data_IF_711872669511
#
_entry.id   IF_711872669511
#
_cell.length_a   1.000
_cell.length_b   1.000
_cell.length_c   1.000
_cell.angle_alpha   90.00
_cell.angle_beta   90.00
_cell.angle_gamma   90.00
#
_symmetry.space_group_name_H-M   'P 1'
#
loop_
_entity.id
_entity.type
_entity.pdbx_description
1 polymer ?
#
# COMPACT_ATOMS: atom_id res chain seq x y z
N UNK A 1 22.98 -86.39 11.83
CA UNK A 1 22.17 -84.94 12.49
C UNK A 1 23.03 -83.51 12.59
N UNK A 2 22.96 -83.12 11.59
CA UNK A 2 23.95 -81.65 11.74
C UNK A 2 23.33 -80.59 12.34
N UNK A 3 23.94 -80.07 13.00
CA UNK A 3 23.65 -79.06 14.02
C UNK A 3 23.77 -77.67 13.29
N UNK A 4 22.76 -76.47 13.60
CA UNK A 4 22.28 -75.78 12.66
C UNK A 4 23.21 -74.32 12.95
N UNK A 5 23.50 -73.65 12.55
CA UNK A 5 24.28 -72.46 13.62
C UNK A 5 23.33 -71.23 13.74
N UNK A 6 23.34 -70.99 14.86
CA UNK A 6 22.48 -69.78 15.70
C UNK A 6 23.09 -68.13 14.85
N UNK A 7 21.75 -67.84 14.33
CA UNK A 7 22.45 -65.96 13.39
C UNK A 7 21.51 -65.19 14.86
N UNK A 8 22.42 -64.42 15.13
CA UNK A 8 22.21 -63.73 16.28
C UNK A 8 21.67 -62.37 15.55
N UNK A 9 20.98 -61.73 15.22
CA UNK A 9 20.39 -61.13 14.77
C UNK A 9 20.64 -59.47 15.32
N UNK A 10 21.53 -58.48 15.37
CA UNK A 10 21.98 -57.39 15.77
C UNK A 10 20.98 -56.35 15.60
N UNK A 11 20.25 -56.14 16.64
CA UNK A 11 18.76 -54.95 15.78
C UNK A 11 20.08 -53.90 16.79
N UNK A 12 20.11 -52.66 15.45
CA UNK A 12 20.55 -51.30 15.55
C UNK A 12 19.51 -50.76 15.84
N UNK A 13 19.41 -50.00 17.54
CA UNK A 13 17.99 -49.00 17.20
C UNK A 13 19.09 -47.70 17.04
N UNK A 14 18.55 -47.15 15.86
CA UNK A 14 19.03 -45.09 15.81
C UNK A 14 17.90 -44.41 16.54
N UNK A 15 18.29 -44.46 17.52
CA UNK A 15 17.72 -43.27 18.28
C UNK A 15 17.93 -41.62 17.44
N UNK A 16 16.73 -41.89 16.68
CA UNK A 16 16.65 -40.08 15.87
C UNK A 16 16.78 -39.33 16.93
N UNK A 17 17.50 -39.11 17.54
CA UNK A 17 17.87 -37.27 18.65
C UNK A 17 17.36 -36.53 17.32
N UNK A 18 15.98 -36.04 17.60
CA UNK A 18 15.01 -34.90 17.19
C UNK A 18 15.44 -33.83 17.78
N UNK A 19 16.64 -33.37 17.64
CA UNK A 19 17.24 -32.26 18.59
C UNK A 19 16.14 -30.73 18.11
N UNK A 20 15.02 -30.77 18.79
CA UNK A 20 14.79 -28.94 18.71
C UNK A 20 15.57 -28.16 18.04
N UNK A 21 15.83 -27.84 16.97
CA UNK A 21 16.28 -26.61 16.45
C UNK A 21 16.19 -25.25 16.90
N UNK A 22 16.26 -24.63 17.68
CA UNK A 22 15.95 -23.40 18.64
C UNK A 22 16.18 -22.63 17.50
N UNK A 23 15.56 -21.71 16.96
CA UNK A 23 15.86 -20.51 16.18
C UNK A 23 16.74 -19.39 17.02
N UNK A 24 17.22 -18.86 15.90
CA UNK A 24 18.29 -17.48 16.35
C UNK A 24 17.66 -16.63 15.61
N UNK A 25 17.56 -15.78 16.35
CA UNK A 25 17.20 -14.45 15.83
C UNK A 25 18.32 -13.20 15.53
N UNK A 26 18.71 -12.54 14.93
CA UNK A 26 19.57 -11.91 14.26
C UNK A 26 19.16 -10.79 12.92
N UNK A 27 18.91 -9.75 13.58
CA UNK A 27 18.16 -8.73 12.34
C UNK A 27 19.78 -7.54 12.11
N UNK A 28 19.63 -7.33 10.99
CA UNK A 28 20.70 -6.57 10.27
C UNK A 28 20.21 -5.27 10.63
N UNK A 29 21.22 -4.16 10.10
CA UNK A 29 20.84 -2.94 10.13
C UNK A 29 19.88 -2.39 9.43
N UNK A 30 19.24 -1.47 9.53
CA UNK A 30 17.97 -1.01 8.71
C UNK A 30 18.63 0.13 7.57
N UNK A 31 20.01 0.91 7.83
CA UNK A 31 21.10 1.52 7.34
C UNK A 31 21.28 0.74 6.20
N UNK A 32 21.40 -0.21 5.92
CA UNK A 32 22.51 -1.17 4.73
C UNK A 32 20.86 -1.87 4.29
N UNK A 33 19.84 -1.38 4.49
CA UNK A 33 18.89 -1.91 3.54
C UNK A 33 19.12 -0.90 1.95
N UNK A 34 18.82 -1.90 0.81
CA UNK A 34 18.34 -1.11 -0.58
C UNK A 34 17.15 -0.28 -0.32
N UNK A 35 16.20 -0.35 0.25
CA UNK A 35 14.77 -0.04 0.58
C UNK A 35 15.14 1.46 0.96
N UNK A 36 15.54 2.08 1.54
CA UNK A 36 15.84 3.74 1.61
C UNK A 36 16.23 4.11 0.48
N UNK A 37 16.60 3.82 -0.24
CA UNK A 37 17.07 4.64 -1.58
C UNK A 37 16.16 4.64 -2.84
N UNK A 38 14.33 4.29 -2.32
CA UNK A 38 13.62 4.49 -2.76
C UNK A 38 12.63 5.04 -2.17
N UNK A 39 12.96 6.27 -1.38
CA UNK A 39 11.63 6.87 -0.59
C UNK A 39 11.08 8.04 -1.63
N UNK A 40 9.66 8.43 -0.85
CA UNK A 40 8.94 8.93 -1.56
C UNK A 40 8.97 10.37 -0.96
N UNK A 41 9.19 11.71 -0.92
CA UNK A 41 9.51 12.85 0.07
C UNK A 41 8.50 13.72 -0.10
N UNK A 42 8.26 14.26 0.79
CA UNK A 42 6.89 15.35 0.95
C UNK A 42 7.80 16.25 2.01
N UNK A 43 7.59 17.73 1.93
CA UNK A 43 7.81 18.72 3.01
C UNK A 43 6.35 19.61 3.21
N UNK A 44 6.38 20.39 4.18
CA UNK A 44 5.42 21.41 4.58
C UNK A 44 6.10 21.88 5.72
N UNK A 45 6.17 23.11 5.32
CA UNK A 45 6.66 24.14 6.37
C UNK A 45 7.48 23.82 7.84
N UNK A 46 8.74 23.27 6.46
CA UNK A 46 9.81 22.95 7.86
C UNK A 46 9.19 21.60 8.34
N UNK A 47 8.61 20.87 8.29
CA UNK A 47 8.59 19.36 8.30
C UNK A 47 8.59 18.26 6.96
N UNK A 48 9.84 17.66 7.36
CA UNK A 48 10.26 16.93 5.70
C UNK A 48 9.86 15.30 6.19
N UNK A 49 8.65 14.72 5.11
CA UNK A 49 9.08 13.23 5.43
C UNK A 49 9.65 12.31 4.60
N UNK A 50 10.23 11.43 4.78
CA UNK A 50 10.19 10.18 3.46
C UNK A 50 9.97 9.19 4.10
N UNK A 51 9.43 8.71 3.04
CA UNK A 51 8.42 7.17 2.79
C UNK A 51 8.73 6.34 2.12
N UNK A 52 8.73 5.34 2.46
CA UNK A 52 9.20 4.12 1.95
C UNK A 52 8.83 2.89 1.93
N UNK A 53 8.42 1.48 1.53
CA UNK A 53 7.62 0.40 1.76
C UNK A 53 8.93 -0.58 1.25
N UNK A 54 9.14 -0.89 2.35
CA UNK A 54 10.23 -2.73 2.16
C UNK A 54 9.63 -3.99 1.16
N UNK A 55 10.14 -4.28 0.21
CA UNK A 55 9.42 -5.56 -0.19
C UNK A 55 9.66 -6.90 1.00
N UNK A 56 8.61 -7.85 1.05
CA UNK A 56 8.45 -8.83 1.59
C UNK A 56 10.50 -9.57 1.43
N UNK A 57 10.89 -9.85 0.22
CA UNK A 57 12.07 -10.40 0.41
C UNK A 57 12.93 -9.35 0.98
N UNK A 58 13.00 -8.42 1.67
CA UNK A 58 13.72 -7.26 1.99
C UNK A 58 13.69 -7.58 3.27
N UNK A 59 12.34 -7.59 3.65
CA UNK A 59 12.00 -7.92 5.19
C UNK A 59 12.20 -8.68 5.65
N UNK A 60 12.20 -10.51 4.97
CA UNK A 60 13.24 -11.39 5.41
C UNK A 60 14.59 -10.95 5.48
N UNK A 61 14.75 -10.40 4.32
CA UNK A 61 16.62 -10.31 4.41
C UNK A 61 17.04 -9.40 5.95
N UNK A 62 16.25 -8.72 6.24
CA UNK A 62 16.34 -8.02 7.50
C UNK A 62 16.04 -8.67 8.79
N UNK A 63 15.20 -9.02 8.94
CA UNK A 63 14.71 -9.73 10.02
C UNK A 63 14.89 -11.32 10.42
N UNK A 64 14.71 -11.71 9.12
CA UNK A 64 14.81 -13.54 9.32
C UNK A 64 13.22 -13.72 9.24
N UNK A 65 12.40 -12.75 9.25
CA UNK A 65 11.09 -13.05 9.28
C UNK A 65 10.18 -13.02 8.31
N UNK A 66 8.86 -13.68 7.90
CA UNK A 66 8.49 -13.15 6.84
C UNK A 66 6.73 -12.27 7.14
N UNK A 67 6.82 -11.51 7.67
CA UNK A 67 5.80 -10.84 7.96
C UNK A 67 4.53 -10.47 7.17
N UNK A 68 4.89 -10.27 5.75
CA UNK A 68 3.77 -10.57 4.49
C UNK A 68 3.04 -11.65 4.51
N UNK A 69 3.52 -12.73 5.22
CA UNK A 69 3.18 -14.00 5.07
C UNK A 69 1.36 -14.00 6.31
N UNK A 70 2.18 -13.00 6.93
CA UNK A 70 0.87 -12.73 8.50
C UNK A 70 0.20 -11.32 8.43
N UNK A 71 0.23 -11.00 6.94
CA UNK A 71 -0.60 -9.81 6.50
C UNK A 71 -0.01 -8.53 7.12
N UNK A 72 1.22 -9.01 7.43
CA UNK A 72 1.92 -7.24 7.98
C UNK A 72 2.92 -6.63 7.22
N UNK A 73 2.62 -5.57 6.93
CA UNK A 73 3.19 -4.61 5.75
C UNK A 73 3.99 -3.82 6.19
N UNK A 74 5.53 -3.76 6.74
CA UNK A 74 6.60 -2.23 7.37
C UNK A 74 5.88 -1.31 6.35
N UNK A 75 5.87 0.25 7.53
CA UNK A 75 6.30 1.37 6.48
C UNK A 75 7.01 1.84 6.84
N UNK A 76 8.75 2.27 6.15
CA UNK A 76 9.35 2.79 7.02
C UNK A 76 9.33 4.46 6.73
N UNK A 77 9.87 5.16 7.63
CA UNK A 77 9.36 6.57 7.92
C UNK A 77 10.73 7.41 8.17
N UNK A 78 10.99 8.48 7.82
CA UNK A 78 11.99 9.39 8.27
C UNK A 78 11.42 10.44 8.72
N UNK A 79 11.58 11.26 9.46
CA UNK A 79 11.35 12.59 9.60
C UNK A 79 12.20 13.58 10.12
N UNK A 80 12.11 14.82 9.46
CA UNK A 80 13.21 15.79 9.84
C UNK A 80 12.37 16.87 10.46
N UNK A 81 12.60 17.55 11.55
CA UNK A 81 11.77 17.93 12.15
C UNK A 81 12.60 19.60 12.23
N UNK A 82 12.53 20.28 11.54
CA UNK A 82 13.07 21.92 11.33
C UNK A 82 12.59 23.07 12.35
N UNK A 83 11.36 22.88 12.76
CA UNK A 83 10.61 23.46 13.59
C UNK A 83 10.74 23.78 14.71
N UNK A 84 10.75 24.77 15.73
CA UNK A 84 10.83 25.29 16.69
C UNK A 84 10.33 24.35 18.04
N UNK A 85 8.76 23.68 17.63
CA UNK A 85 8.09 22.95 18.63
C UNK A 85 8.28 21.42 18.30
N UNK A 86 7.80 20.75 19.29
CA UNK A 86 7.98 18.95 18.77
C UNK A 86 7.32 18.79 18.00
N UNK A 87 7.06 18.05 17.02
CA UNK A 87 5.87 17.26 16.15
C UNK A 87 5.72 15.68 16.38
N UNK A 88 4.20 15.81 16.68
CA UNK A 88 3.82 14.44 16.95
C UNK A 88 3.35 13.75 15.76
N UNK A 89 3.87 12.80 15.65
CA UNK A 89 2.74 12.05 14.15
C UNK A 89 1.85 10.81 14.88
N UNK A 90 0.18 11.03 14.22
CA UNK A 90 -0.56 10.37 14.66
C UNK A 90 -0.53 9.20 13.47
N UNK A 91 0.27 7.85 14.15
CA UNK A 91 -0.05 6.78 13.63
C UNK A 91 -1.13 5.95 12.84
N UNK A 92 -2.23 6.29 13.51
CA UNK A 92 -3.60 5.73 13.33
C UNK A 92 -3.53 6.30 11.57
N UNK A 93 -2.91 7.43 11.28
CA UNK A 93 -3.53 8.43 10.18
C UNK A 93 -2.67 7.01 9.09
N UNK A 94 -1.81 6.19 9.35
CA UNK A 94 -0.88 5.58 8.51
C UNK A 94 -1.88 4.59 7.97
N UNK A 95 -2.52 3.45 9.37
CA UNK A 95 -3.62 2.83 9.59
C UNK A 95 -4.08 2.59 10.82
N UNK A 96 -5.18 2.43 10.57
CA UNK A 96 -6.00 3.07 11.88
C UNK A 96 -5.96 2.20 12.82
N UNK A 97 -5.48 0.65 12.39
CA UNK A 97 -5.47 -0.46 13.34
C UNK A 97 -4.06 -1.29 13.00
N UNK A 98 -3.06 0.00 12.84
CA UNK A 98 -1.48 -0.73 12.84
C UNK A 98 -1.05 -1.26 14.28
N UNK A 99 -0.43 -2.38 13.71
CA UNK A 99 -0.20 -3.35 14.73
C UNK A 99 1.38 -2.30 16.08
N UNK A 100 1.35 -2.97 17.01
CA UNK A 100 2.54 -2.00 17.73
C UNK A 100 3.88 -2.87 17.63
N UNK A 101 4.70 -2.17 17.51
CA UNK A 101 6.21 -3.62 17.23
C UNK A 101 6.49 -4.13 18.29
N UNK A 102 5.76 -4.20 19.52
CA UNK A 102 5.86 -5.71 20.54
C UNK A 102 4.82 -6.34 20.37
N UNK A 103 3.94 -5.87 19.50
CA UNK A 103 2.82 -6.96 19.14
C UNK A 103 3.33 -7.59 18.55
N UNK A 104 3.72 -6.99 16.97
CA UNK A 104 4.62 -7.95 16.08
C UNK A 104 6.34 -8.83 16.72
N UNK A 105 6.84 -8.30 17.35
CA UNK A 105 7.53 -9.09 18.29
C UNK A 105 7.33 -10.40 19.01
N UNK A 106 6.12 -10.27 19.70
CA UNK A 106 5.25 -11.28 20.43
C UNK A 106 5.03 -12.00 19.43
N UNK A 107 4.19 -11.94 18.49
CA UNK A 107 3.40 -13.11 17.29
C UNK A 107 4.28 -13.98 16.67
N UNK A 108 5.97 -13.69 16.56
CA UNK A 108 6.94 -14.33 16.11
C UNK A 108 7.84 -15.13 17.28
N UNK A 109 7.57 -14.86 18.52
CA UNK A 109 8.25 -15.48 19.86
C UNK A 109 8.55 -16.67 19.90
N UNK A 110 7.12 -17.43 19.23
CA UNK A 110 7.25 -18.75 19.08
C UNK A 110 8.59 -19.93 18.41
N UNK A 111 8.90 -20.64 19.32
CA UNK A 111 10.19 -21.52 19.14
C UNK A 111 11.73 -20.88 19.49
N UNK A 112 11.82 -19.78 19.61
CA UNK A 112 12.89 -19.37 19.64
C UNK A 112 13.55 -19.25 21.24
N UNK A 113 14.81 -19.16 21.63
CA UNK A 113 15.39 -19.26 22.93
C UNK A 113 14.83 -17.80 23.56
N UNK A 114 15.14 -18.02 24.72
CA UNK A 114 14.95 -16.99 25.37
C UNK A 114 15.74 -15.70 25.37
N UNK A 115 17.13 -15.97 24.89
CA UNK A 115 18.04 -14.58 24.34
C UNK A 115 17.31 -13.72 23.22
N UNK A 116 16.84 -14.52 21.71
CA UNK A 116 16.34 -14.54 21.08
C UNK A 116 14.85 -13.59 20.96
N UNK A 117 14.52 -14.28 22.28
CA UNK A 117 13.23 -13.26 22.25
C UNK A 117 13.41 -12.11 23.05
N UNK A 118 14.08 -11.79 23.93
CA UNK A 118 14.48 -10.76 24.25
C UNK A 118 15.54 -9.68 22.81
N UNK A 119 16.16 -10.24 22.19
CA UNK A 119 16.90 -9.66 20.61
C UNK A 119 16.10 -8.91 19.93
N UNK A 120 14.74 -10.27 19.69
CA UNK A 120 13.51 -9.95 18.41
C UNK A 120 12.40 -7.97 19.48
N UNK A 121 12.64 -8.75 20.50
CA UNK A 121 11.59 -7.54 21.26
C UNK A 121 12.29 -6.23 21.83
N UNK A 122 13.83 -5.90 21.76
CA UNK A 122 14.29 -5.20 22.01
C UNK A 122 14.13 -4.74 20.64
N UNK A 123 14.71 -5.20 19.31
CA UNK A 123 14.75 -4.61 17.85
C UNK A 123 13.59 -4.17 17.17
N UNK A 124 12.88 -5.10 17.62
CA UNK A 124 10.63 -4.08 17.15
C UNK A 124 11.07 -2.71 17.78
N UNK A 125 11.38 -2.78 19.50
CA UNK A 125 11.09 -1.29 19.78
C UNK A 125 11.75 -0.48 19.36
N UNK A 126 13.05 -0.54 19.06
CA UNK A 126 14.48 0.04 18.71
C UNK A 126 14.02 1.16 17.36
N UNK A 127 13.45 -0.46 16.29
CA UNK A 127 13.07 0.30 15.14
C UNK A 127 11.71 0.79 14.91
N UNK A 128 10.98 0.63 15.53
CA UNK A 128 9.62 1.36 16.18
C UNK A 128 9.70 3.08 15.52
N UNK A 129 8.51 3.78 14.85
CA UNK A 129 8.87 5.41 14.61
C UNK A 129 8.59 5.49 15.93
N UNK A 130 9.09 6.43 16.25
CA UNK A 130 8.91 7.39 17.87
C UNK A 130 7.87 8.46 17.54
N UNK A 131 6.72 8.51 18.23
CA UNK A 131 5.56 9.64 17.55
C UNK A 131 5.88 11.08 17.67
N UNK A 132 6.90 11.27 18.79
CA UNK A 132 7.71 12.56 18.77
C UNK A 132 8.73 12.87 18.92
N UNK A 133 9.10 13.78 18.06
CA UNK A 133 10.33 14.55 16.97
C UNK A 133 10.69 15.84 17.98
N UNK A 134 11.73 16.11 18.60
CA UNK A 134 12.11 17.08 18.64
C UNK A 134 12.46 17.97 17.98
N UNK A 135 12.35 19.14 18.38
CA UNK A 135 12.95 20.45 17.53
C UNK A 135 14.50 20.49 16.75
N UNK A 136 14.38 20.41 15.73
CA UNK A 136 15.69 20.37 15.19
C UNK A 136 16.12 18.83 15.13
N UNK A 137 15.74 17.61 15.38
CA UNK A 137 16.23 16.82 15.24
C UNK A 137 15.17 15.61 13.72
N UNK A 138 16.16 14.53 13.85
CA UNK A 138 15.66 13.67 13.08
C UNK A 138 14.95 12.27 13.61
N UNK A 139 14.18 11.67 13.32
CA UNK A 139 13.99 10.29 13.92
C UNK A 139 13.59 9.36 12.39
N UNK A 140 13.78 8.09 12.58
CA UNK A 140 13.58 7.21 11.76
C UNK A 140 12.90 5.72 12.01
N UNK A 141 12.27 5.33 11.54
CA UNK A 141 11.69 3.74 12.37
C UNK A 141 10.39 3.37 11.33
N UNK A 142 9.85 2.26 11.94
CA UNK A 142 8.83 1.66 11.28
C UNK A 142 7.29 1.71 11.71
N UNK A 143 6.58 1.80 10.95
CA UNK A 143 4.68 1.84 11.62
C UNK A 143 4.18 0.31 10.70
N UNK A 144 4.01 -1.12 11.38
CA UNK A 144 3.69 -2.40 11.09
C UNK A 144 1.92 -1.74 10.51
N UNK A 145 1.85 -2.23 9.41
CA UNK A 145 0.68 -1.81 8.75
C UNK A 145 -0.34 -3.04 8.14
N UNK A 146 -1.40 -3.38 7.85
CA UNK A 146 -1.80 -3.88 7.51
C UNK A 146 -1.31 -4.14 5.44
N UNK A 147 -1.33 -5.59 4.97
CA UNK A 147 -0.99 -5.79 4.09
C UNK A 147 -1.67 -5.31 3.00
N UNK A 148 -1.61 -4.39 2.09
CA UNK A 148 -2.36 -4.34 1.34
C UNK A 148 -1.12 -4.67 -0.33
N UNK A 149 -2.21 -5.14 -1.52
CA UNK A 149 -2.10 -5.44 -2.65
C UNK A 149 -1.49 -4.05 -3.45
N UNK A 150 -0.67 -3.83 -4.15
CA UNK A 150 -0.45 -2.72 -5.08
C UNK A 150 0.33 -1.83 -4.62
N UNK A 151 -0.06 -0.56 -4.82
CA UNK A 151 0.14 0.89 -4.69
C UNK A 151 -0.16 0.87 -3.02
N UNK A 152 1.12 1.23 -2.16
CA UNK A 152 0.95 1.60 -0.77
C UNK A 152 0.24 2.99 -0.51
N UNK A 153 -0.33 3.27 -0.40
CA UNK A 153 -1.45 4.56 -0.21
C UNK A 153 -1.31 5.02 1.14
N UNK A 154 -1.59 5.97 1.45
CA UNK A 154 -1.40 6.27 2.96
C UNK A 154 -1.32 7.64 3.53
N UNK A 155 -1.79 8.15 4.92
CA UNK A 155 -1.68 9.48 4.83
C UNK A 155 -0.41 9.39 6.72
N UNK A 156 0.31 10.53 6.54
CA UNK A 156 0.32 10.90 7.76
C UNK A 156 -0.03 12.22 8.31
N UNK A 157 -0.35 12.04 9.25
CA UNK A 157 -0.68 13.25 9.96
C UNK A 157 0.28 14.09 11.34
N UNK A 158 0.58 15.36 10.84
CA UNK A 158 1.47 15.40 12.06
C UNK A 158 1.23 16.51 12.55
N UNK A 159 1.19 16.97 14.24
CA UNK A 159 0.83 18.26 14.91
C UNK A 159 1.75 18.75 15.86
N UNK A 160 2.08 19.67 16.06
CA UNK A 160 2.63 20.56 16.53
C UNK A 160 1.65 21.30 17.58
N UNK A 161 1.94 22.08 18.60
CA UNK A 161 0.81 22.99 19.67
C UNK A 161 -0.08 23.56 19.04
N UNK A 162 0.94 24.18 17.60
CA UNK A 162 -0.53 25.52 16.85
C UNK A 162 -1.27 24.86 15.60
N UNK A 163 -0.51 23.95 15.17
CA UNK A 163 -0.66 23.28 13.23
C UNK A 163 -0.96 22.23 13.60
N UNK A 164 -1.45 21.45 12.40
CA UNK A 164 -1.31 20.19 11.64
C UNK A 164 -0.99 20.25 10.13
N UNK A 165 -0.32 18.99 9.97
CA UNK A 165 -0.21 19.19 8.62
C UNK A 165 -0.44 17.83 8.16
N UNK A 166 -0.78 17.48 6.97
CA UNK A 166 -1.45 16.14 6.16
C UNK A 166 -1.06 16.13 5.08
N UNK A 167 -0.25 14.72 5.28
CA UNK A 167 1.20 14.06 3.77
C UNK A 167 0.28 13.06 3.99
N UNK A 168 0.10 13.08 2.38
CA UNK A 168 -0.64 11.67 1.47
C UNK A 168 0.61 11.07 0.63
N UNK A 169 1.47 10.16 1.59
CA UNK A 169 2.16 8.88 0.36
C UNK A 169 1.12 8.44 -0.35
N UNK A 170 1.87 8.47 -1.63
CA UNK A 170 1.75 6.98 -2.26
C UNK A 170 2.90 6.16 -2.98
N UNK A 171 3.27 5.34 -2.30
CA UNK A 171 4.52 4.82 -2.30
C UNK A 171 4.56 2.98 -3.21
N UNK A 172 4.93 3.38 -4.70
CA UNK A 172 5.44 2.37 -5.50
C UNK A 172 5.97 0.86 -5.02
N UNK A 173 5.05 -0.36 -5.22
CA UNK A 173 5.75 -1.27 -4.66
C UNK A 173 6.84 -2.15 -6.07
N UNK A 174 7.74 -2.42 -5.81
CA UNK A 174 8.44 -3.12 -6.46
C UNK A 174 7.24 -4.63 -6.92
N UNK A 175 7.67 -4.56 -8.19
CA UNK A 175 6.69 -5.16 -9.50
C UNK A 175 5.48 -5.29 -9.83
N UNK A 176 5.02 -4.43 -8.98
CA UNK A 176 3.34 -3.41 -8.75
C UNK A 176 3.54 -2.21 -9.60
N UNK A 177 3.10 -2.03 -10.96
CA UNK A 177 2.33 -1.01 -12.07
C UNK A 177 1.19 -0.98 -11.97
N UNK A 178 0.50 0.11 -11.22
CA UNK A 178 -0.93 0.43 -11.03
C UNK A 178 -0.92 0.87 -12.60
N UNK A 179 -2.49 0.59 -13.16
CA UNK A 179 -2.97 1.28 -14.47
C UNK A 179 -2.32 2.52 -15.00
N UNK A 180 -2.68 3.71 -14.38
CA UNK A 180 -2.13 4.96 -14.39
C UNK A 180 -1.13 5.22 -14.97
N UNK A 181 0.16 4.60 -14.48
CA UNK A 181 1.53 4.43 -15.04
C UNK A 181 1.67 4.51 -16.46
N UNK A 182 0.57 3.69 -16.67
CA UNK A 182 0.40 3.65 -18.84
C UNK A 182 -0.33 4.26 -19.54
N UNK A 183 -1.00 5.22 -18.56
CA UNK A 183 -1.90 6.43 -19.02
C UNK A 183 -1.37 7.58 -19.56
N UNK A 184 -0.75 8.14 -20.33
CA UNK A 184 -0.61 9.64 -21.02
C UNK A 184 -1.41 10.30 -21.24
N UNK A 185 -1.92 10.78 -19.73
CA UNK A 185 -3.06 11.95 -19.72
C UNK A 185 -2.75 13.39 -20.27
N UNK A 186 -1.68 13.43 -20.80
CA UNK A 186 -1.38 15.01 -21.84
C UNK A 186 -1.60 14.39 -23.42
N UNK A 187 -1.31 13.10 -23.25
CA UNK A 187 -1.80 13.01 -25.42
C UNK A 187 -2.95 11.88 -25.26
N UNK A 188 -4.05 11.83 -24.43
CA UNK A 188 -5.24 10.92 -24.38
C UNK A 188 -6.70 11.68 -25.34
N UNK A 189 -5.98 13.33 -25.42
CA UNK A 189 -7.18 14.03 -26.35
C UNK A 189 -6.25 15.32 -26.90
N UNK A 190 -6.71 15.67 -28.81
CA UNK A 190 -6.18 16.24 -28.99
C UNK A 190 -6.57 17.88 -28.02
N UNK A 191 -6.18 18.95 -28.44
CA UNK A 191 -6.67 20.49 -27.86
C UNK A 191 -7.71 20.20 -28.36
N UNK A 192 -8.00 19.93 -29.52
CA UNK A 192 -9.77 20.21 -30.06
C UNK A 192 -10.53 19.41 -29.61
N UNK A 193 -10.37 18.19 -29.11
CA UNK A 193 -11.26 17.42 -28.56
C UNK A 193 -11.71 17.62 -26.94
N UNK A 194 -10.57 18.60 -26.65
CA UNK A 194 -11.28 19.53 -25.00
C UNK A 194 -12.35 20.08 -25.45
N UNK A 195 -13.18 19.70 -24.12
CA UNK A 195 -13.81 20.81 -24.26
C UNK A 195 -14.33 21.78 -22.24
N UNK A 196 -14.06 22.74 -22.86
CA UNK A 196 -13.73 23.79 -21.29
C UNK A 196 -15.15 24.30 -21.37
N UNK A 197 -15.92 23.97 -19.89
CA UNK A 197 -17.50 24.40 -19.83
C UNK A 197 -17.56 24.88 -18.37
N UNK A 198 -18.32 25.60 -18.46
CA UNK A 198 -18.62 25.94 -16.66
C UNK A 198 -19.62 24.80 -16.17
N UNK A 199 -20.20 24.85 -14.70
CA UNK A 199 -20.99 23.49 -14.07
C UNK A 199 -22.19 23.14 -14.49
N UNK A 200 -22.90 24.29 -15.31
CA UNK A 200 -24.16 23.73 -16.01
C UNK A 200 -23.79 23.51 -17.43
N UNK A 201 -23.36 24.02 -18.31
CA UNK A 201 -22.70 23.00 -19.46
C UNK A 201 -22.05 22.08 -19.26
N UNK A 202 -21.39 21.74 -17.66
CA UNK A 202 -20.83 20.18 -17.58
C UNK A 202 -22.15 19.00 -17.55
N UNK A 203 -23.35 19.79 -16.87
CA UNK A 203 -24.45 18.63 -16.50
C UNK A 203 -25.30 18.75 -17.92
N UNK A 204 -24.71 20.28 -19.17
CA UNK A 204 -25.64 19.49 -20.79
C UNK A 204 -25.09 18.78 -21.70
N UNK A 205 -23.64 18.60 -21.34
CA UNK A 205 -22.58 17.75 -21.98
C UNK A 205 -22.77 16.19 -21.31
N UNK A 206 -22.88 16.08 -20.38
CA UNK A 206 -23.26 14.51 -19.69
C UNK A 206 -24.24 14.10 -19.85
N UNK A 207 -25.72 15.11 -20.24
CA UNK A 207 -26.86 14.21 -20.52
C UNK A 207 -26.38 14.04 -22.10
N UNK A 208 -25.86 14.69 -23.09
CA UNK A 208 -25.43 14.21 -24.07
C UNK A 208 -24.45 13.31 -24.49
N UNK A 209 -23.51 12.41 -23.26
CA UNK A 209 -22.89 12.02 -23.09
C UNK A 209 -23.28 10.53 -23.15
N UNK A 210 -22.62 9.19 -24.05
CA UNK A 210 -23.21 7.79 -23.74
C UNK A 210 -23.31 7.65 -21.92
N UNK A 211 -24.59 7.02 -21.51
CA UNK A 211 -24.83 7.00 -20.17
C UNK A 211 -23.74 5.78 -19.53
N UNK A 212 -22.79 5.20 -20.47
CA UNK A 212 -22.69 3.78 -20.33
C UNK A 212 -20.62 3.32 -20.67
N UNK A 213 -20.10 2.62 -20.14
CA UNK A 213 -18.97 1.68 -20.69
C UNK A 213 -19.60 0.99 -21.67
N UNK A 214 -18.67 0.62 -22.81
CA UNK A 214 -18.51 -0.33 -23.67
C UNK A 214 -17.85 -1.61 -22.85
N UNK A 215 -18.05 -2.70 -24.19
CA UNK A 215 -17.06 -3.67 -24.42
C UNK A 215 -16.00 -3.10 -25.44
N UNK A 216 -15.22 -4.22 -25.20
CA UNK A 216 -14.04 -3.83 -26.61
C UNK A 216 -14.43 -4.05 -28.01
N UNK A 217 -15.70 -4.22 -28.08
CA UNK A 217 -16.14 -4.17 -29.86
C UNK A 217 -17.02 -2.70 -29.83
N UNK A 218 -16.70 -2.09 -28.59
CA UNK A 218 -18.00 -0.94 -28.72
C UNK A 218 -19.11 -1.55 -28.76
N UNK A 219 -19.79 -2.54 -29.28
CA UNK A 219 -21.36 -3.47 -29.12
C UNK A 219 -22.26 -3.56 -28.16
N UNK A 220 -21.42 -4.21 -27.04
CA UNK A 220 -22.12 -4.24 -25.94
C UNK A 220 -22.60 -2.74 -25.15
N UNK A 221 -23.66 -2.67 -24.46
CA UNK A 221 -23.57 -1.87 -23.56
C UNK A 221 -23.20 -2.06 -22.39
N UNK A 222 -22.18 -1.90 -21.81
CA UNK A 222 -21.99 -2.10 -19.94
C UNK A 222 -22.45 -1.38 -19.00
N UNK A 223 -21.61 -1.23 -17.85
CA UNK A 223 -22.49 -0.29 -16.36
C UNK A 223 -22.36 0.94 -16.98
N UNK A 224 -23.32 1.57 -15.93
CA UNK A 224 -23.53 3.22 -16.24
C UNK A 224 -22.60 4.16 -15.89
N UNK A 225 -22.21 5.21 -16.02
CA UNK A 225 -21.34 6.11 -15.27
C UNK A 225 -22.43 7.20 -13.92
N UNK A 226 -22.18 6.39 -12.93
CA UNK A 226 -22.93 7.14 -11.82
C UNK A 226 -22.36 8.18 -11.00
N UNK A 227 -20.90 8.02 -10.96
CA UNK A 227 -20.20 9.21 -10.05
C UNK A 227 -19.29 10.24 -11.30
N UNK A 228 -19.03 11.33 -11.17
CA UNK A 228 -18.18 12.44 -11.52
C UNK A 228 -17.74 12.99 -11.04
N UNK A 229 -16.50 13.32 -11.09
CA UNK A 229 -15.49 13.86 -10.59
C UNK A 229 -14.63 15.62 -11.10
N UNK A 230 -14.55 16.60 -11.06
CA UNK A 230 -13.68 17.42 -11.16
C UNK A 230 -12.60 17.85 -10.30
N UNK A 231 -11.43 17.19 -10.72
CA UNK A 231 -10.33 16.98 -9.64
C UNK A 231 -9.55 17.19 -10.77
N UNK A 232 -7.88 17.43 -10.28
CA UNK A 232 -6.78 16.95 -10.71
C UNK A 232 -6.22 15.22 -10.53
N UNK A 233 -5.52 15.02 -11.12
CA UNK A 233 -5.55 13.80 -11.18
C UNK A 233 -4.68 13.13 -9.68
N UNK A 234 -3.96 14.39 -9.45
CA UNK A 234 -3.31 14.21 -7.60
C UNK A 234 -3.95 14.46 -6.64
N UNK A 235 -4.98 15.57 -7.25
CA UNK A 235 -6.11 15.52 -6.06
C UNK A 235 -7.74 14.86 -5.86
N UNK A 236 -7.84 13.89 -6.62
CA UNK A 236 -8.78 12.78 -6.97
C UNK A 236 -8.49 11.41 -6.30
N UNK A 237 -7.02 11.14 -6.56
CA UNK A 237 -6.26 10.14 -5.96
C UNK A 237 -6.02 10.44 -4.32
N UNK A 238 -5.58 11.57 -4.07
CA UNK A 238 -5.91 11.90 -2.28
C UNK A 238 -7.40 12.20 -1.90
N UNK A 239 -8.19 12.32 -2.07
CA UNK A 239 -9.23 12.46 -1.64
C UNK A 239 -10.10 10.85 -1.97
N UNK A 240 -9.92 9.64 -2.89
CA UNK A 240 -10.17 8.81 -2.41
C UNK A 240 -9.23 7.62 -1.58
N UNK A 241 -8.14 8.28 -1.69
CA UNK A 241 -7.15 7.41 -0.47
C UNK A 241 -7.97 7.80 1.01
N UNK A 242 -7.88 9.15 1.18
CA UNK A 242 -8.32 9.75 2.68
C UNK A 242 -9.78 9.21 2.97
N UNK A 243 -10.78 8.79 1.58
CA UNK A 243 -11.61 8.09 1.88
C UNK A 243 -11.57 6.57 1.59
N UNK A 244 -10.35 6.10 2.24
CA UNK A 244 -10.38 4.25 2.40
C UNK A 244 -10.29 3.47 0.82
N UNK A 245 -10.84 4.31 0.12
CA UNK A 245 -10.23 3.75 -1.06
C UNK A 245 -8.94 3.15 -1.51
N UNK A 246 -8.76 2.18 -1.85
CA UNK A 246 -6.96 1.86 -2.32
C UNK A 246 -7.06 1.20 -3.73
N UNK A 247 -6.16 1.99 -4.42
CA UNK A 247 -5.83 1.67 -5.82
C UNK A 247 -5.42 0.41 -5.61
N UNK A 248 -5.67 -0.53 -6.85
CA UNK A 248 -5.46 -1.84 -7.46
C UNK A 248 -5.28 -1.93 -9.06
N UNK A 249 -4.46 -2.68 -9.20
CA UNK A 249 -4.37 -2.92 -10.83
C UNK A 249 -5.75 -4.22 -11.86
N UNK A 250 -6.30 -2.64 -12.37
CA UNK A 250 -7.37 -4.03 -13.60
C UNK A 250 -7.06 -5.38 -13.96
N UNK A 251 -6.21 -5.03 -14.23
CA UNK A 251 -5.46 -6.76 -14.82
C UNK A 251 -5.13 -7.94 -13.35
N UNK A 252 -5.53 -7.61 -12.42
CA UNK A 252 -5.87 -8.44 -10.91
C UNK A 252 -7.00 -9.27 -10.69
N UNK A 253 -7.92 -8.33 -10.78
CA UNK A 253 -9.08 -9.04 -11.06
C UNK A 253 -9.72 -10.10 -11.79
N UNK A 254 -9.64 -11.30 -12.18
CA UNK A 254 -9.42 -11.97 -13.08
C UNK A 254 -10.41 -12.44 -14.39
N UNK A 255 -9.59 -11.78 -15.10
CA UNK A 255 -10.43 -11.30 -16.71
C UNK A 255 -11.86 -11.80 -17.16
N UNK A 256 -12.44 -11.31 -16.06
CA UNK A 256 -13.83 -12.02 -16.30
C UNK A 256 -15.10 -10.53 -16.36
N UNK A 257 -14.21 -9.55 -15.24
CA UNK A 257 -14.80 -8.12 -15.14
C UNK A 257 -14.24 -6.95 -16.58
N UNK A 258 -13.12 -7.50 -16.81
CA UNK A 258 -12.17 -6.83 -17.44
C UNK A 258 -12.89 -6.05 -18.92
N UNK A 259 -13.81 -6.97 -19.65
CA UNK A 259 -14.58 -7.33 -20.71
C UNK A 259 -15.45 -6.59 -21.53
N UNK A 260 -15.95 -5.30 -19.88
CA UNK A 260 -16.83 -5.05 -20.59
C UNK A 260 -17.15 -3.48 -19.86
N UNK A 261 -15.91 -2.98 -19.85
CA UNK A 261 -15.39 -1.45 -19.25
C UNK A 261 -14.53 -0.56 -19.96
N UNK A 262 -15.18 -0.36 -21.06
CA UNK A 262 -14.62 0.91 -22.01
C UNK A 262 -14.78 1.68 -21.83
N UNK A 263 -14.54 2.86 -22.50
CA UNK A 263 -15.10 4.37 -22.41
C UNK A 263 -13.41 5.04 -23.36
N UNK A 264 -14.01 5.35 -24.49
CA UNK A 264 -13.31 6.02 -25.96
C UNK A 264 -12.27 4.94 -26.65
N UNK A 265 -12.91 3.13 -26.16
CA UNK A 265 -11.48 2.25 -26.92
C UNK A 265 -10.88 2.15 -25.28
N UNK A 266 -10.35 2.95 -24.25
CA UNK A 266 -9.53 2.55 -23.33
C UNK A 266 -10.47 1.95 -21.48
N UNK A 267 -9.56 0.96 -21.71
CA UNK A 267 -9.78 0.54 -20.05
C UNK A 267 -9.63 1.39 -19.17
N UNK A 268 -10.15 1.70 -18.08
CA UNK A 268 -10.11 2.47 -16.35
C UNK A 268 -8.78 2.92 -16.15
N UNK A 269 -8.88 4.15 -16.42
CA UNK A 269 -7.74 5.34 -16.42
C UNK A 269 -6.78 4.82 -14.88
N UNK A 270 -8.00 4.38 -13.90
CA UNK A 270 -7.73 3.96 -12.51
C UNK A 270 -8.77 2.95 -12.15
N UNK A 271 -8.63 2.09 -10.89
CA UNK A 271 -9.23 0.96 -10.44
C UNK A 271 -8.86 1.13 -8.93
N UNK A 272 -10.16 1.16 -8.22
CA UNK A 272 -9.90 1.65 -6.77
C UNK A 272 -11.07 0.42 -5.86
N UNK A 273 -10.29 -0.10 -4.92
CA UNK A 273 -11.46 -0.92 -4.14
C UNK A 273 -11.29 -0.32 -2.99
N UNK A 274 -12.58 -0.52 -2.02
CA UNK A 274 -12.96 -0.17 -1.08
C UNK A 274 -13.52 -1.50 -0.08
N UNK A 275 -12.85 -2.22 1.02
CA UNK A 275 -13.34 -2.97 1.47
C UNK A 275 -14.08 -2.85 3.02
N UNK A 276 -15.11 -3.24 3.14
CA UNK A 276 -15.54 -3.11 5.00
C UNK A 276 -14.82 -3.46 6.06
N UNK A 277 -14.58 -2.65 6.80
CA UNK A 277 -13.90 -3.76 8.15
C UNK A 277 -13.66 -4.88 8.28
N UNK A 278 -15.11 -5.57 8.48
CA UNK A 278 -15.32 -6.69 8.94
C UNK A 278 -15.53 -7.95 7.53
N UNK A 279 -14.87 -7.29 6.22
CA UNK A 279 -14.51 -8.02 4.97
C UNK A 279 -16.05 -8.36 4.26
N UNK A 280 -17.35 -8.12 4.41
CA UNK A 280 -18.28 -8.45 3.59
C UNK A 280 -18.64 -7.95 3.11
N UNK A 281 -18.42 -6.96 2.38
CA UNK A 281 -18.34 -6.53 1.60
C UNK A 281 -17.14 -5.23 0.45
N UNK A 282 -17.15 -6.10 -0.78
CA UNK A 282 -15.87 -4.98 -1.34
C UNK A 282 -16.65 -4.41 -2.50
N UNK A 283 -16.41 -2.98 -2.15
CA UNK A 283 -17.09 -1.98 -3.32
C UNK A 283 -15.79 -1.57 -4.36
N UNK A 284 -16.02 -1.79 -5.68
CA UNK A 284 -14.78 -1.18 -7.20
C UNK A 284 -15.58 0.11 -7.62
N UNK A 285 -14.59 1.12 -7.72
CA UNK A 285 -14.49 2.26 -8.17
C UNK A 285 -13.81 2.19 -9.47
N UNK A 286 -14.19 2.69 -10.56
CA UNK A 286 -13.37 2.71 -12.14
C UNK A 286 -13.21 3.99 -12.57
N UNK A 287 -12.80 4.69 -12.91
CA UNK A 287 -12.53 6.02 -13.01
C UNK A 287 -11.75 6.30 -14.74
N UNK A 288 -12.24 6.92 -15.24
CA UNK A 288 -11.92 7.66 -16.87
C UNK A 288 -11.71 8.93 -17.29
N UNK A 289 -10.68 9.86 -16.99
CA UNK A 289 -10.48 10.79 -17.93
C UNK A 289 -11.48 11.12 -19.42
N UNK A 290 -11.76 12.02 -18.97
CA UNK A 290 -13.14 12.31 -19.77
C UNK A 290 -12.44 13.50 -20.96
N UNK A 291 -12.68 14.02 -22.27
CA UNK A 291 -12.07 14.93 -22.89
C UNK A 291 -12.94 16.28 -22.24
N UNK A 292 -13.62 16.14 -20.88
CA UNK A 292 -14.39 17.65 -20.56
C UNK A 292 -13.48 18.42 -19.37
N UNK A 293 -13.38 20.09 -19.55
CA UNK A 293 -12.68 20.32 -18.40
C UNK A 293 -13.81 21.31 -17.50
N UNK A 294 -13.48 21.76 -16.41
CA UNK A 294 -14.39 22.99 -15.67
C UNK A 294 -13.30 23.66 -15.10
N UNK A 295 -13.06 25.12 -16.02
CA UNK A 295 -12.12 25.61 -15.97
C UNK A 295 -10.77 24.82 -16.41
N UNK A 296 -10.13 25.09 -15.14
CA UNK A 296 -8.93 23.72 -15.32
C UNK A 296 -8.96 22.91 -14.75
N UNK A 297 -9.72 22.43 -14.07
CA UNK A 297 -9.81 21.20 -13.59
C UNK A 297 -10.47 19.94 -14.68
N UNK A 298 -9.67 18.95 -14.90
CA UNK A 298 -10.26 17.87 -15.47
C UNK A 298 -11.37 17.19 -14.95
N UNK A 299 -12.00 16.28 -16.06
CA UNK A 299 -13.82 16.04 -15.34
C UNK A 299 -12.98 14.22 -15.63
N UNK A 300 -13.46 13.45 -14.28
CA UNK A 300 -14.13 12.20 -14.77
C UNK A 300 -15.02 11.18 -14.69
N UNK A 301 -15.55 10.78 -15.43
CA UNK A 301 -16.33 9.42 -15.44
C UNK A 301 -16.38 8.27 -14.60
N UNK A 302 -17.23 7.91 -13.88
CA UNK A 302 -16.65 7.13 -13.16
C UNK A 302 -18.05 5.74 -12.65
N UNK A 303 -17.85 4.87 -12.38
CA UNK A 303 -18.73 3.40 -11.82
C UNK A 303 -18.19 2.96 -10.78
N UNK A 304 -19.43 3.41 -9.43
CA UNK A 304 -18.91 2.56 -8.03
C UNK A 304 -20.47 1.78 -8.07
#
# INVERSE_FOLDING_TARGET
>A
MPRMPASHILIVVAVAVSGCATRHFEARNIDDSSFVDRVVVQEQEGIQISATVPTAAEVVSMTGLDLYADGIQPVWLKIENNRSQYVRIALYSIDDEYYSPMEVAWGYRKGYRKESKAAMERWFHESGLPRFIPPGETRSGFVYTHHVEGTKGFNVDAYTTTASFNFTFFVPLPGFRPDYMDVRFAELYKPDEIQSVDLPGLRHLLAETDCCSRDKSSVATGDPFNVVFVATPVALRRALLRSQWQETQSGSLEGKLARQHYFHGRIPDGTFLKSRPDGSEQKELRIWLSPIRVGDAPVWLAQA
#
